data_IF_779501324045
#
_entry.id   IF_779501324045
#
_cell.length_a   1.000
_cell.length_b   1.000
_cell.length_c   1.000
_cell.angle_alpha   90.00
_cell.angle_beta   90.00
_cell.angle_gamma   90.00
#
_symmetry.space_group_name_H-M   'P 1'
#
loop_
_entity.id
_entity.type
_entity.pdbx_description
1 polymer ?
#
# COMPACT_ATOMS: atom_id res chain seq x y z
N UNK A 1 0.19 12.90 -27.79
CA UNK A 1 0.76 12.44 -26.00
C UNK A 1 -0.04 12.43 -24.95
N UNK A 2 -0.45 11.53 -23.94
CA UNK A 2 -1.33 10.84 -23.28
C UNK A 2 -1.31 11.93 -21.78
N UNK A 3 -2.51 13.04 -21.46
CA UNK A 3 -2.21 13.70 -20.60
C UNK A 3 -2.79 13.34 -18.87
N UNK A 4 -1.04 13.07 -18.61
CA UNK A 4 -1.61 12.42 -17.22
C UNK A 4 -1.61 13.70 -15.90
N UNK A 5 -2.13 15.08 -16.19
CA UNK A 5 -1.75 16.56 -15.27
C UNK A 5 -2.98 15.90 -14.32
N UNK A 6 -3.80 15.27 -14.55
CA UNK A 6 -4.86 14.97 -13.47
C UNK A 6 -4.38 13.53 -12.14
N UNK A 7 -3.68 13.00 -12.80
CA UNK A 7 -2.88 12.10 -12.12
C UNK A 7 -1.69 12.51 -11.31
N UNK A 8 -0.97 13.44 -11.58
CA UNK A 8 0.30 14.12 -11.05
C UNK A 8 -0.40 15.19 -9.93
N UNK A 9 -1.66 15.78 -10.34
CA UNK A 9 -1.92 16.18 -9.35
C UNK A 9 -2.87 15.63 -8.57
N UNK A 10 -3.35 14.44 -8.39
CA UNK A 10 -3.78 13.46 -7.15
C UNK A 10 -2.66 12.94 -6.59
N UNK A 11 -1.47 12.51 -7.29
CA UNK A 11 -0.36 12.15 -6.20
C UNK A 11 0.71 13.39 -5.91
N UNK A 12 0.56 14.45 -6.20
CA UNK A 12 1.28 15.79 -5.43
C UNK A 12 2.30 15.43 -6.18
N UNK A 13 2.67 15.24 -7.03
CA UNK A 13 4.08 15.44 -8.12
C UNK A 13 4.09 15.13 -9.40
N UNK A 14 4.87 16.19 -9.87
CA UNK A 14 4.70 16.60 -11.18
C UNK A 14 5.76 16.04 -12.18
N UNK A 15 6.21 15.22 -12.68
CA UNK A 15 7.26 14.59 -13.29
C UNK A 15 7.77 15.60 -14.14
N UNK A 16 9.32 15.30 -13.79
CA UNK A 16 10.35 16.00 -14.46
C UNK A 16 10.97 15.28 -15.34
N UNK A 17 10.65 13.69 -15.48
CA UNK A 17 10.99 12.70 -16.52
C UNK A 17 9.70 11.70 -16.25
N UNK A 18 9.27 12.35 -17.72
CA UNK A 18 7.35 11.67 -18.08
C UNK A 18 7.62 10.41 -18.46
N UNK A 19 9.02 9.76 -18.94
CA UNK A 19 9.34 8.35 -19.47
C UNK A 19 9.26 7.49 -18.19
N UNK A 20 9.74 7.87 -16.71
CA UNK A 20 9.26 7.04 -15.42
C UNK A 20 7.52 6.96 -15.21
N UNK A 21 6.85 8.13 -15.40
CA UNK A 21 5.74 7.46 -15.04
C UNK A 21 4.59 6.69 -16.20
N UNK A 22 5.30 7.33 -17.37
CA UNK A 22 4.61 6.10 -18.15
C UNK A 22 5.03 4.23 -18.52
N UNK A 23 6.50 4.06 -17.81
CA UNK A 23 7.36 2.71 -17.92
C UNK A 23 6.42 2.44 -16.25
N UNK A 24 5.95 3.01 -15.38
CA UNK A 24 5.19 2.82 -14.08
C UNK A 24 3.47 2.55 -14.64
N UNK A 25 3.01 3.04 -15.35
CA UNK A 25 1.65 2.61 -15.99
C UNK A 25 1.45 1.64 -16.97
N UNK A 26 2.83 0.90 -17.45
CA UNK A 26 2.67 -0.08 -18.32
C UNK A 26 2.67 -1.43 -17.98
N UNK A 27 1.83 -2.06 -17.88
CA UNK A 27 1.53 -3.17 -17.44
C UNK A 27 2.30 -4.46 -18.38
N UNK A 28 2.91 -5.42 -17.72
CA UNK A 28 3.12 -6.42 -18.32
C UNK A 28 2.86 -6.75 -19.64
N UNK A 29 1.63 -7.08 -19.64
CA UNK A 29 0.92 -7.48 -21.03
C UNK A 29 1.43 -6.63 -22.51
N UNK A 30 1.93 -5.48 -22.26
CA UNK A 30 2.10 -4.86 -23.11
C UNK A 30 4.01 -4.87 -23.82
N UNK A 31 4.54 -5.16 -22.70
CA UNK A 31 5.42 -6.13 -23.58
C UNK A 31 6.86 -6.03 -22.34
N UNK A 32 8.04 -6.11 -22.56
CA UNK A 32 9.34 -6.18 -21.64
C UNK A 32 9.86 -5.02 -21.03
N UNK A 33 9.39 -3.78 -21.40
CA UNK A 33 9.47 -2.34 -20.51
C UNK A 33 8.43 -2.09 -19.86
N UNK A 34 8.09 -2.60 -19.10
CA UNK A 34 6.97 -2.60 -18.03
C UNK A 34 7.06 -1.99 -17.05
N UNK A 35 6.47 -2.11 -15.97
CA UNK A 35 6.42 -1.66 -14.64
C UNK A 35 6.84 -2.83 -13.70
N UNK A 36 7.20 -3.85 -13.93
CA UNK A 36 7.72 -4.58 -12.69
C UNK A 36 8.89 -4.89 -11.77
N UNK A 37 9.65 -3.61 -12.58
CA UNK A 37 11.20 -3.57 -11.83
C UNK A 37 10.92 -2.25 -10.93
N UNK A 38 10.00 -1.10 -11.15
CA UNK A 38 9.80 -0.44 -10.75
C UNK A 38 8.92 -1.25 -9.69
N UNK A 39 7.68 -1.70 -9.40
CA UNK A 39 7.08 -2.04 -8.35
C UNK A 39 8.09 -2.93 -7.18
N UNK A 40 8.90 -3.77 -7.33
CA UNK A 40 10.14 -4.36 -7.04
C UNK A 40 10.57 -3.12 -6.15
N UNK A 41 10.92 -1.99 -6.63
CA UNK A 41 11.69 -1.05 -6.14
C UNK A 41 10.65 -0.11 -5.31
N UNK A 42 9.47 0.04 -5.74
CA UNK A 42 8.14 0.63 -4.83
C UNK A 42 7.50 -0.32 -3.15
N UNK A 43 7.71 -1.71 -3.77
CA UNK A 43 7.75 -2.09 -2.24
C UNK A 43 8.49 -1.79 -1.42
N UNK A 44 10.04 -1.93 -1.92
CA UNK A 44 10.91 -1.24 -0.63
C UNK A 44 10.84 0.09 -0.17
N UNK A 45 10.38 0.89 -1.42
CA UNK A 45 10.44 2.34 -1.09
C UNK A 45 8.73 2.80 -0.12
N UNK A 46 7.89 2.14 -0.54
CA UNK A 46 6.39 1.89 0.63
C UNK A 46 6.66 1.59 1.66
N UNK A 47 7.21 0.44 2.16
CA UNK A 47 7.61 -0.18 3.45
C UNK A 47 8.57 0.55 4.29
N UNK A 48 9.70 1.44 3.80
CA UNK A 48 10.60 2.55 3.98
C UNK A 48 9.79 3.42 4.95
N UNK A 49 8.76 4.71 3.55
CA UNK A 49 7.88 5.32 4.16
C UNK A 49 7.22 5.42 5.82
N UNK A 50 6.71 3.93 5.18
CA UNK A 50 5.30 3.59 6.13
C UNK A 50 6.01 3.41 7.80
N UNK A 51 7.29 2.71 7.78
CA UNK A 51 8.05 2.44 8.83
C UNK A 51 8.53 3.42 9.65
N UNK A 52 9.44 4.46 8.75
CA UNK A 52 9.50 5.91 9.44
C UNK A 52 8.68 6.18 10.10
N UNK A 53 7.44 6.51 9.63
CA UNK A 53 6.11 7.18 10.08
C UNK A 53 5.13 6.31 11.08
N UNK A 54 5.31 5.26 10.90
CA UNK A 54 5.13 4.18 12.29
C UNK A 54 5.98 4.74 13.55
N UNK A 55 7.19 4.77 13.06
CA UNK A 55 8.26 4.62 14.07
C UNK A 55 8.39 6.34 14.58
N UNK A 56 8.28 7.66 13.94
CA UNK A 56 7.53 8.73 14.71
C UNK A 56 6.96 8.85 15.60
N UNK A 57 5.59 8.43 15.02
CA UNK A 57 3.83 8.42 15.86
C UNK A 57 4.09 7.69 17.01
N UNK A 58 4.66 6.78 17.07
CA UNK A 58 4.43 5.59 17.86
C UNK A 58 5.77 5.30 18.78
N UNK A 59 5.90 6.75 19.88
CA UNK A 59 7.30 6.09 20.48
C UNK A 59 7.63 5.14 21.63
N UNK A 60 6.10 4.77 21.86
CA UNK A 60 5.85 3.73 22.77
C UNK A 60 5.67 2.06 22.41
N UNK A 61 5.22 2.28 21.30
CA UNK A 61 5.11 0.97 20.48
C UNK A 61 6.61 -0.04 20.23
N UNK A 62 5.46 -1.10 21.07
CA UNK A 62 6.64 -1.88 20.73
C UNK A 62 7.34 -2.90 19.20
N UNK A 63 8.07 -3.45 18.92
CA UNK A 63 8.58 -3.95 17.48
C UNK A 63 7.12 -5.00 16.46
N UNK A 64 6.57 -5.66 17.11
CA UNK A 64 5.64 -6.51 16.83
C UNK A 64 4.49 -5.71 16.91
N UNK A 65 4.55 -4.40 17.05
CA UNK A 65 3.08 -3.96 17.08
C UNK A 65 3.26 -2.88 16.00
N UNK A 66 4.69 -2.60 15.77
CA UNK A 66 4.61 -1.37 14.46
C UNK A 66 4.84 -3.09 13.59
N UNK A 67 5.21 -3.88 13.44
CA UNK A 67 5.35 -5.01 12.43
C UNK A 67 3.77 -5.27 11.91
N UNK A 68 3.03 -5.07 12.97
CA UNK A 68 1.72 -5.66 12.52
C UNK A 68 0.69 -4.32 12.05
N UNK A 69 0.96 -3.17 12.80
CA UNK A 69 0.56 -2.16 11.83
C UNK A 69 1.05 -1.25 10.33
N UNK A 70 2.57 -1.66 10.12
CA UNK A 70 2.89 -1.42 8.62
C UNK A 70 2.15 -2.83 7.99
N UNK A 71 2.00 -3.67 8.40
CA UNK A 71 1.99 -4.85 7.61
C UNK A 71 0.25 -4.64 7.03
N UNK A 72 -0.88 -3.95 7.95
CA UNK A 72 -2.14 -3.86 7.62
C UNK A 72 -1.92 -2.07 6.72
N UNK A 73 -1.59 -1.71 6.52
CA UNK A 73 -0.66 -0.40 6.20
C UNK A 73 -0.72 -0.59 4.57
N UNK A 74 0.02 -2.01 4.17
CA UNK A 74 0.74 -2.01 3.27
C UNK A 74 -0.37 -2.51 2.29
N UNK A 75 -1.09 -3.57 2.76
CA UNK A 75 -1.81 -4.66 2.33
C UNK A 75 -2.62 -4.70 1.05
N UNK A 76 -2.28 -5.25 0.27
CA UNK A 76 -3.16 -5.57 -1.44
C UNK A 76 -4.30 -4.57 -1.36
N UNK A 77 -5.13 -4.74 -0.27
CA UNK A 77 -6.55 -4.20 -0.81
C UNK A 77 -6.58 -2.30 -0.21
N UNK A 78 -5.50 -2.49 0.83
CA UNK A 78 -5.60 -0.76 1.15
C UNK A 78 -4.85 0.15 -0.09
N UNK A 79 -3.78 -0.59 -0.52
CA UNK A 79 -2.86 -0.18 -1.74
C UNK A 79 -3.91 -0.02 -2.84
N UNK A 80 -4.73 -0.32 -3.37
CA UNK A 80 -5.60 -1.71 -4.65
C UNK A 80 -6.91 0.14 -3.83
N UNK A 81 -7.26 0.44 -2.81
CA UNK A 81 -8.68 1.41 -2.52
C UNK A 81 -7.38 2.97 -2.57
N UNK A 82 -6.35 2.99 -2.64
CA UNK A 82 -5.37 4.12 -2.39
C UNK A 82 -5.43 4.54 -4.59
N UNK A 83 -5.08 3.47 -5.01
CA UNK A 83 -5.09 3.68 -6.53
C UNK A 83 -6.37 3.62 -7.14
N UNK A 84 -7.43 3.30 -6.31
CA UNK A 84 -8.68 3.69 -6.91
C UNK A 84 -8.93 5.13 -6.75
N UNK A 85 -8.61 5.28 -5.65
CA UNK A 85 -9.26 6.84 -5.21
C UNK A 85 -8.64 8.34 -6.05
N UNK A 86 -7.59 7.97 -6.88
CA UNK A 86 -6.97 8.39 -7.77
C UNK A 86 -7.02 8.24 -8.85
N UNK A 87 -8.19 7.47 -9.36
CA UNK A 87 -8.21 6.90 -10.77
C UNK A 87 -7.09 5.87 -11.53
N UNK A 88 -6.15 5.01 -10.97
CA UNK A 88 -4.89 5.23 -11.28
C UNK A 88 -5.13 4.02 -12.48
N UNK A 89 -6.07 3.56 -12.59
CA UNK A 89 -6.61 1.80 -13.20
C UNK A 89 -6.91 2.74 -15.03
N UNK A 90 -7.61 4.05 -14.75
CA UNK A 90 -8.21 4.74 -16.28
C UNK A 90 -6.62 4.73 -16.90
N UNK A 91 -5.24 4.96 -16.13
CA UNK A 91 -4.19 5.51 -16.57
C UNK A 91 -3.38 4.39 -17.49
N UNK A 92 -3.78 3.60 -16.75
CA UNK A 92 -2.69 1.55 -17.32
C UNK A 92 -2.72 1.66 -18.41
N UNK A 93 -1.50 1.27 -18.81
CA UNK A 93 -1.41 0.92 -20.57
C UNK A 93 -1.27 -0.47 -20.31
N UNK A 94 -2.43 -1.47 -20.43
CA UNK A 94 -2.32 -2.78 -20.94
C UNK A 94 -2.73 -2.92 -22.32
N UNK A 95 -2.86 -4.35 -22.66
CA UNK A 95 -3.52 -4.74 -24.33
C UNK A 95 -5.09 -5.19 -23.59
N UNK A 96 -5.33 -5.61 -24.99
CA UNK A 96 -6.82 -5.74 -25.10
C UNK A 96 -7.69 -7.10 -24.23
N UNK A 97 -6.69 -8.06 -24.10
CA UNK A 97 -7.20 -9.04 -23.25
C UNK A 97 -7.22 -8.83 -21.64
N UNK A 98 -5.80 -8.28 -20.95
CA UNK A 98 -6.14 -7.94 -20.02
C UNK A 98 -6.99 -6.74 -19.42
N UNK A 99 -7.44 -5.85 -20.51
CA UNK A 99 -8.30 -5.07 -20.25
C UNK A 99 -9.49 -5.72 -20.68
N UNK A 100 -9.75 -6.65 -21.45
CA UNK A 100 -11.18 -7.32 -21.53
C UNK A 100 -11.78 -8.59 -20.13
N UNK A 101 -10.26 -8.96 -19.18
CA UNK A 101 -10.54 -9.69 -18.40
C UNK A 101 -10.77 -8.49 -16.85
N UNK A 102 -11.23 -7.35 -17.03
CA UNK A 102 -11.00 -6.41 -16.18
C UNK A 102 -10.05 -5.93 -15.50
N UNK A 103 -8.93 -5.97 -15.55
CA UNK A 103 -7.20 -5.55 -15.64
C UNK A 103 -7.72 -4.42 -14.76
N UNK A 104 -7.86 -3.42 -15.31
CA UNK A 104 -8.20 -2.05 -14.70
C UNK A 104 -8.76 -1.66 -13.74
N UNK A 105 -9.23 -2.99 -12.84
CA UNK A 105 -10.40 -2.66 -11.45
C UNK A 105 -9.39 -4.32 -10.81
N UNK A 106 -8.40 -4.88 -11.42
CA UNK A 106 -8.10 -5.68 -10.62
C UNK A 106 -7.06 -5.37 -9.08
N UNK A 107 -7.52 -5.73 -8.14
CA UNK A 107 -6.93 -5.28 -7.11
C UNK A 107 -5.33 -5.63 -6.54
N UNK A 108 -4.95 -6.49 -7.54
CA UNK A 108 -3.45 -6.54 -7.66
C UNK A 108 -2.34 -5.65 -8.32
N UNK A 109 -3.39 -6.03 -10.18
CA UNK A 109 -2.96 -5.21 -11.03
C UNK A 109 -2.70 -3.47 -10.55
N UNK A 110 -3.79 -3.22 -9.56
CA UNK A 110 -3.59 -1.40 -8.94
C UNK A 110 -2.68 -1.54 -7.89
N UNK A 111 -2.71 -2.44 -6.72
CA UNK A 111 -1.29 -2.31 -6.41
C UNK A 111 -0.51 -2.37 -6.39
N UNK A 112 0.25 -3.42 -7.67
CA UNK A 112 1.35 -3.44 -8.43
C UNK A 112 2.03 -1.88 -9.12
N UNK A 113 0.71 -1.37 -9.78
CA UNK A 113 0.87 0.07 -10.19
C UNK A 113 0.97 0.99 -9.22
N UNK A 114 0.22 0.99 -8.40
CA UNK A 114 0.41 2.50 -7.46
C UNK A 114 1.91 1.92 -6.77
N UNK A 115 2.40 0.89 -6.56
CA UNK A 115 4.11 0.63 -6.26
C UNK A 115 5.10 1.18 -7.05
N UNK A 116 4.76 0.94 -8.23
CA UNK A 116 5.49 1.48 -9.08
C UNK A 116 5.53 2.83 -9.46
N UNK A 117 4.10 3.82 -9.27
CA UNK A 117 3.92 5.14 -9.74
C UNK A 117 4.83 6.04 -8.34
N UNK A 118 4.72 4.51 -7.17
CA UNK A 118 5.91 5.29 -6.43
C UNK A 118 7.10 5.29 -6.33
N UNK A 119 7.77 4.49 -6.93
CA UNK A 119 9.23 4.18 -6.96
C UNK A 119 9.44 5.05 -8.57
N UNK A 120 8.43 5.24 -9.19
CA UNK A 120 8.96 6.47 -10.38
C UNK A 120 8.30 7.76 -9.42
N UNK A 121 8.33 8.13 -8.55
CA UNK A 121 7.73 9.41 -7.93
C UNK A 121 9.47 9.56 -7.19
N UNK A 122 10.00 8.28 -6.66
CA UNK A 122 10.92 8.20 -6.22
C UNK A 122 12.24 8.57 -6.54
N UNK A 123 12.66 7.86 -7.97
CA UNK A 123 13.20 8.29 -8.84
C UNK A 123 13.54 9.29 -9.21
N UNK A 124 12.35 10.37 -9.65
CA UNK A 124 12.34 11.74 -10.10
C UNK A 124 12.35 12.58 -9.13
N UNK A 125 11.64 12.71 -7.98
CA UNK A 125 11.39 13.86 -6.65
C UNK A 125 12.10 13.33 -5.66
N UNK A 126 12.54 11.87 -5.57
CA UNK A 126 13.71 11.67 -3.90
C UNK A 126 12.40 11.18 -3.44
N UNK A 127 13.11 10.71 -1.58
CA UNK A 127 12.36 10.11 -1.32
C UNK A 127 11.16 10.78 0.08
N UNK A 128 11.19 12.66 0.06
CA UNK A 128 10.63 13.41 0.63
C UNK A 128 9.36 13.36 -0.27
N UNK A 129 9.21 13.63 -1.75
CA UNK A 129 7.89 13.41 -2.51
C UNK A 129 7.49 11.76 -2.34
N UNK A 130 8.13 10.83 -2.42
CA UNK A 130 7.79 9.76 -2.16
C UNK A 130 6.60 9.55 -0.81
N UNK A 131 7.65 9.98 0.33
CA UNK A 131 6.32 10.11 1.15
C UNK A 131 5.57 10.83 1.64
N UNK A 132 5.84 12.07 0.60
CA UNK A 132 4.20 13.05 0.76
C UNK A 132 3.21 12.19 -0.04
N UNK A 133 3.55 11.38 -0.78
CA UNK A 133 2.85 10.68 -1.53
C UNK A 133 1.71 9.73 -0.80
N UNK A 134 2.87 8.66 -0.21
CA UNK A 134 2.23 7.98 0.62
C UNK A 134 1.42 8.38 1.62
N UNK A 135 1.86 9.54 2.44
CA UNK A 135 1.54 10.08 3.04
C UNK A 135 -0.69 10.81 3.21
N UNK A 136 -0.31 11.14 1.93
CA UNK A 136 -1.00 11.61 1.03
C UNK A 136 -2.67 10.49 0.53
N UNK A 137 -1.87 9.67 0.24
CA UNK A 137 -3.10 8.72 -0.14
C UNK A 137 -3.25 7.12 0.74
N UNK A 138 -2.47 7.30 1.45
CA UNK A 138 -2.48 6.23 2.71
C UNK A 138 -2.48 6.33 3.87
N UNK A 139 -2.64 7.98 4.36
CA UNK A 139 -2.89 8.14 5.75
C UNK A 139 -1.90 8.37 6.27
N UNK A 140 -1.41 9.20 7.64
CA UNK A 140 -0.74 9.53 8.57
C UNK A 140 -0.15 8.67 9.43
N UNK A 141 -0.79 7.47 9.17
CA UNK A 141 -0.20 6.17 9.65
C UNK A 141 -0.63 6.29 11.77
N UNK A 142 -1.60 6.97 11.86
CA UNK A 142 -1.98 7.59 13.04
C UNK A 142 -3.21 6.50 13.38
N UNK A 143 -4.05 5.50 12.79
CA UNK A 143 -4.37 4.57 13.13
C UNK A 143 -3.62 3.36 13.87
N UNK A 144 -3.97 3.33 15.21
CA UNK A 144 -4.01 2.59 16.26
C UNK A 144 -4.63 1.63 15.98
N UNK A 145 -3.93 0.36 15.02
CA UNK A 145 -5.08 -0.44 14.56
C UNK A 145 -5.72 -1.14 15.96
N UNK A 146 -7.19 -1.96 15.93
CA UNK A 146 -7.36 -2.23 16.72
C UNK A 146 -6.48 -3.30 17.13
N UNK A 147 -5.79 -3.18 18.12
CA UNK A 147 -5.11 -3.89 19.02
C UNK A 147 -5.83 -5.29 19.19
N UNK A 148 -5.59 -6.46 18.13
CA UNK A 148 -6.74 -7.54 18.34
C UNK A 148 -6.35 -7.62 20.03
N UNK A 149 -7.72 -7.48 20.84
CA UNK A 149 -7.55 -7.86 22.09
C UNK A 149 -6.60 -8.88 22.99
N UNK A 150 -6.98 -9.65 21.75
CA UNK A 150 -6.09 -11.16 22.03
C UNK A 150 -4.60 -11.00 22.05
N UNK A 151 -3.50 -9.99 20.98
CA UNK A 151 -2.70 -10.72 21.02
C UNK A 151 -2.30 -9.18 22.19
N UNK A 152 -2.57 -7.80 22.12
CA UNK A 152 -2.62 -6.97 23.14
C UNK A 152 -2.38 -7.45 24.65
N UNK A 153 -3.29 -9.04 25.04
CA UNK A 153 -3.28 -9.12 25.77
C UNK A 153 -2.64 -10.62 26.57
N UNK A 154 -2.20 -10.82 25.16
CA UNK A 154 -0.92 -11.88 25.24
C UNK A 154 0.48 -11.06 25.30
N UNK A 155 0.76 -10.32 24.62
CA UNK A 155 1.92 -9.14 24.92
C UNK A 155 1.81 -9.25 26.45
N UNK A 156 1.01 -8.50 26.60
CA UNK A 156 1.15 -7.95 28.39
C UNK A 156 1.10 -8.87 29.60
N UNK A 157 0.60 -10.48 28.80
CA UNK A 157 0.81 -11.62 29.99
C UNK A 157 2.18 -12.05 29.67
N UNK A 158 2.92 -12.04 28.32
CA UNK A 158 4.17 -12.79 28.37
C UNK A 158 5.15 -11.22 28.80
N UNK A 159 5.07 -10.20 28.89
CA UNK A 159 5.75 -9.11 29.54
C UNK A 159 6.11 -8.86 30.75
N UNK A 160 4.74 -9.41 31.69
CA UNK A 160 4.96 -10.01 33.15
C UNK A 160 5.48 -11.40 33.42
N UNK A 161 5.90 -12.07 32.27
CA UNK A 161 6.09 -13.42 32.95
C UNK A 161 5.24 -14.72 32.86
N UNK A 162 3.84 -14.09 32.73
CA UNK A 162 2.90 -15.08 32.93
C UNK A 162 2.42 -15.98 31.78
N UNK A 163 1.80 -16.78 31.91
CA UNK A 163 1.48 -18.02 30.81
C UNK A 163 0.09 -17.39 29.55
N UNK A 164 0.41 -17.69 28.35
CA UNK A 164 -0.82 -17.38 27.69
C UNK A 164 -1.60 -17.55 28.17
N UNK A 165 -2.74 -16.14 27.41
CA UNK A 165 -4.06 -16.54 27.70
C UNK A 165 -4.58 -17.93 27.16
N UNK A 166 -5.57 -18.51 27.96
CA UNK A 166 -6.40 -19.18 27.11
C UNK A 166 -7.89 -18.78 26.97
N UNK A 167 -8.10 -19.10 25.62
CA UNK A 167 -9.36 -18.66 25.30
C UNK A 167 -10.58 -19.65 25.06
N UNK A 168 -11.70 -19.67 25.29
CA UNK A 168 -13.36 -20.37 24.88
C UNK A 168 -14.16 -19.64 24.34
N UNK A 169 -14.85 -20.00 23.43
CA UNK A 169 -15.65 -20.02 22.81
C UNK A 169 -17.02 -20.03 23.39
N UNK A 170 -17.53 -18.49 24.11
CA UNK A 170 -18.36 -18.96 24.72
C UNK A 170 -20.34 -18.78 24.29
N UNK A 171 -19.91 -17.95 22.66
CA UNK A 171 -21.56 -17.84 22.19
C UNK A 171 -20.59 -17.44 20.46
N UNK A 172 -21.39 -17.80 19.47
CA UNK A 172 -21.64 -17.09 17.89
C UNK A 172 -22.56 -16.84 18.33
N UNK A 173 -22.61 -15.79 17.59
CA UNK A 173 -23.58 -14.76 17.19
C UNK A 173 -23.23 -14.48 15.53
N UNK A 174 -23.96 -15.20 14.81
CA UNK A 174 -24.04 -14.68 13.69
C UNK A 174 -24.64 -15.21 12.87
N UNK A 175 -25.42 -14.86 11.44
CA UNK A 175 -26.34 -15.48 10.41
C UNK A 175 -25.26 -17.08 9.95
N UNK A 176 -26.12 -18.01 10.42
CA UNK A 176 -25.91 -19.52 9.97
C UNK A 176 -25.79 -19.82 8.28
N UNK A 177 -24.96 -19.61 7.53
CA UNK A 177 -24.64 -19.88 6.63
C UNK A 177 -24.93 -21.16 5.83
N UNK A 178 -26.37 -21.40 5.43
CA UNK A 178 -26.84 -22.30 4.28
C UNK A 178 -26.14 -22.54 3.22
#
# INVERSE_FOLDING_TARGET
MQDYSHLEQAIGHAFQNRALLRQALTHPSVGQRNNQRLEFLGDAVLELCVSEKIYEKHPEMHEGAMTQLRQKLVREEKLAQAAQSIHLGDALLMDKSCEATGGRKNPSVLCDAFESVLAAVYLDGGFDAAREMVLRLIGDCSETGDADGKSALQEFLQAQGRPSPCYETVAETGPAHE
#
